data_IF_675033812618
#
_entry.id   IF_675033812618
#
_cell.length_a   1.000
_cell.length_b   1.000
_cell.length_c   1.000
_cell.angle_alpha   90.00
_cell.angle_beta   90.00
_cell.angle_gamma   90.00
#
_symmetry.space_group_name_H-M   'P 1'
#
loop_
_entity.id
_entity.type
_entity.pdbx_description
1 polymer ?
#
# COMPACT_ATOMS: atom_id res chain seq x y z
N UNK A 1 -16.36 27.22 1.69
CA UNK A 1 -15.39 26.02 2.54
C UNK A 1 -15.94 25.00 2.18
N UNK A 2 -14.40 24.20 2.18
CA UNK A 2 -13.82 22.93 1.51
C UNK A 2 -14.33 21.83 2.88
N UNK A 3 -15.40 21.16 2.80
CA UNK A 3 -15.61 20.51 3.77
C UNK A 3 -14.58 19.18 3.17
N UNK A 4 -14.05 18.42 4.34
CA UNK A 4 -13.21 17.49 4.28
C UNK A 4 -13.79 16.58 3.98
N UNK A 5 -14.04 15.63 3.05
CA UNK A 5 -14.41 14.55 2.92
C UNK A 5 -14.22 12.98 4.09
N UNK A 6 -15.15 12.79 4.53
CA UNK A 6 -14.60 11.23 5.63
C UNK A 6 -14.52 10.40 5.11
N UNK A 7 -13.42 9.78 4.83
CA UNK A 7 -12.76 8.70 4.33
C UNK A 7 -12.79 7.83 5.27
N UNK A 8 -13.35 6.60 5.04
CA UNK A 8 -13.31 5.50 5.79
C UNK A 8 -11.44 5.05 5.72
N UNK A 9 -11.02 5.11 6.73
CA UNK A 9 -9.54 4.45 6.66
C UNK A 9 -9.67 3.11 6.69
N UNK A 10 -10.76 2.35 6.92
CA UNK A 10 -10.43 0.37 6.93
C UNK A 10 -10.93 0.31 5.51
N UNK A 11 -10.16 -0.15 4.15
CA UNK A 11 -10.17 -0.96 3.14
C UNK A 11 -10.87 -2.56 2.89
N UNK A 12 -10.79 -2.84 3.97
CA UNK A 12 -11.39 -4.18 4.25
C UNK A 12 -11.55 -4.84 5.69
N UNK A 13 -12.99 -5.37 6.28
CA UNK A 13 -12.92 -5.29 7.76
C UNK A 13 -13.13 -7.14 7.39
N UNK A 14 -12.36 -8.17 7.70
CA UNK A 14 -12.55 -9.36 7.87
C UNK A 14 -12.57 -9.75 9.63
N UNK A 15 -13.78 -9.77 9.87
CA UNK A 15 -14.05 -9.83 11.22
C UNK A 15 -13.58 -9.15 11.99
N UNK A 16 -12.82 -10.01 13.42
CA UNK A 16 -11.94 -9.26 14.04
C UNK A 16 -10.15 -8.37 13.72
N UNK A 17 -10.00 -8.66 12.48
CA UNK A 17 -8.80 -7.86 11.65
C UNK A 17 -9.80 -6.79 10.33
N UNK A 18 -9.11 -5.38 10.76
CA UNK A 18 -9.48 -4.39 9.98
C UNK A 18 -8.39 -4.52 9.20
N UNK A 19 -7.89 -4.68 7.83
CA UNK A 19 -7.19 -3.85 7.11
C UNK A 19 -7.46 -2.16 6.57
N UNK A 20 -6.47 -1.68 7.11
CA UNK A 20 -6.41 -0.53 6.65
C UNK A 20 -5.69 0.11 5.26
N UNK A 21 -6.32 1.00 4.40
CA UNK A 21 -5.61 1.69 3.59
C UNK A 21 -4.44 2.18 3.45
N UNK A 22 -3.23 2.37 4.83
CA UNK A 22 -1.83 2.76 4.74
C UNK A 22 -1.33 1.46 4.89
N UNK A 23 -1.49 0.39 5.32
CA UNK A 23 -1.04 -0.38 5.47
C UNK A 23 -1.09 -1.03 4.26
N UNK A 24 -2.42 -1.11 3.23
CA UNK A 24 -2.54 -1.58 1.85
C UNK A 24 -1.27 -0.89 1.21
N UNK A 25 -0.89 0.84 1.04
CA UNK A 25 0.05 1.54 0.71
C UNK A 25 1.42 0.88 0.75
N UNK A 26 1.56 0.62 2.46
CA UNK A 26 2.81 0.09 2.58
C UNK A 26 3.32 -0.74 1.59
N UNK A 27 2.45 -2.26 1.69
CA UNK A 27 2.60 -3.55 1.05
C UNK A 27 3.22 -2.96 -0.38
N UNK A 28 1.93 -2.42 -1.14
CA UNK A 28 2.43 -1.76 -2.54
C UNK A 28 3.81 -1.23 -2.60
N UNK A 29 3.97 -0.34 -1.56
CA UNK A 29 5.14 0.88 -1.85
C UNK A 29 6.54 -0.64 -1.70
N UNK A 30 6.71 -0.80 -0.71
CA UNK A 30 7.45 -2.39 -0.54
C UNK A 30 7.85 -3.19 -1.40
N UNK A 31 6.68 -3.53 -2.00
CA UNK A 31 6.45 -4.50 -3.20
C UNK A 31 7.53 -3.87 -4.40
N UNK A 32 6.72 -2.41 -4.61
CA UNK A 32 7.28 -2.16 -5.93
C UNK A 32 8.64 -1.97 -6.04
N UNK A 33 9.02 -1.36 -4.75
CA UNK A 33 10.37 -1.10 -4.74
C UNK A 33 11.58 -1.76 -4.65
N UNK A 34 11.02 -3.38 -3.84
CA UNK A 34 11.91 -4.62 -4.23
C UNK A 34 11.72 -5.43 -5.24
N UNK A 35 10.68 -5.09 -6.49
CA UNK A 35 10.45 -5.33 -7.92
C UNK A 35 11.24 -4.56 -8.72
N UNK A 36 11.03 -3.77 -8.65
CA UNK A 36 11.99 -2.55 -9.48
C UNK A 36 13.53 -2.63 -8.88
N UNK A 37 14.11 -2.61 -7.62
CA UNK A 37 15.53 -3.18 -7.14
C UNK A 37 15.93 -4.45 -7.93
N UNK A 38 15.62 -5.72 -7.68
CA UNK A 38 15.35 -6.76 -8.55
C UNK A 38 15.46 -6.70 -9.93
N UNK A 39 14.26 -6.02 -10.78
CA UNK A 39 14.27 -6.19 -12.04
C UNK A 39 15.58 -5.39 -12.26
N UNK A 40 16.26 -3.82 -11.51
CA UNK A 40 17.48 -3.09 -12.02
C UNK A 40 18.82 -4.27 -11.87
N UNK A 41 18.68 -5.19 -11.03
CA UNK A 41 19.77 -5.88 -9.82
C UNK A 41 19.86 -6.70 -11.00
N UNK A 42 18.85 -7.84 -12.06
CA UNK A 42 18.97 -8.70 -12.95
C UNK A 42 19.78 -8.04 -14.26
N UNK A 43 19.16 -6.49 -14.46
CA UNK A 43 20.07 -6.07 -16.10
C UNK A 43 20.96 -5.03 -16.11
N UNK A 44 21.64 -5.01 -14.53
CA UNK A 44 22.96 -5.26 -13.89
C UNK A 44 24.19 -6.07 -13.95
N UNK A 45 23.92 -7.37 -14.50
CA UNK A 45 24.85 -8.14 -14.82
C UNK A 45 24.79 -8.54 -16.52
#
# INVERSE_FOLDING_TARGET
MLTYPQFDPVAISLGPLSIHWYGIMYIVAFGGAWFLASYRARHSA
#
